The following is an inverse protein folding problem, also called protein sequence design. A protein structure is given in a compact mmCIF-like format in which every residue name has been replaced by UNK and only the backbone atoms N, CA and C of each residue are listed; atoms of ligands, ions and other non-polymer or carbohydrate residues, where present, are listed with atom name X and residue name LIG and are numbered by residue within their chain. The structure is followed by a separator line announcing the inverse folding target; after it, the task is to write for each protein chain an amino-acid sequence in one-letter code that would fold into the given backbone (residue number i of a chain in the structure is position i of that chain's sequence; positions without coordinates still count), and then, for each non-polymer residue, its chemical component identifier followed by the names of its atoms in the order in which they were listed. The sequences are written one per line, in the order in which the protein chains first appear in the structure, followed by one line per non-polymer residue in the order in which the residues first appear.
data_IF_318086437626
#
_entry.id   IF_318086437626
#
_cell.length_a   1.000
_cell.length_b   1.000
_cell.length_c   1.000
_cell.angle_alpha   90.00
_cell.angle_beta   90.00
_cell.angle_gamma   90.00
#
_symmetry.space_group_name_H-M   'P 1'
#
loop_
_entity.id
_entity.type
_entity.pdbx_description
1 polymer ?
#
# COMPACT_ATOMS: atom_id res chain seq x y z
N UNK A 1 16.78 -6.47 11.18
CA UNK A 1 15.78 -6.09 9.88
C UNK A 1 14.46 -6.40 10.16
N UNK A 2 13.58 -5.19 10.24
CA UNK A 2 12.13 -6.14 10.59
C UNK A 2 11.21 -5.87 9.54
N UNK A 3 10.88 -7.30 8.85
CA UNK A 3 10.72 -7.58 7.21
C UNK A 3 8.83 -7.15 7.42
N UNK A 4 9.03 -6.07 6.46
CA UNK A 4 7.49 -5.25 6.24
C UNK A 4 6.21 -6.43 6.44
N UNK A 5 5.35 -6.38 6.44
CA UNK A 5 3.92 -7.14 6.26
C UNK A 5 3.45 -6.74 4.89
N UNK A 6 3.53 -8.37 4.51
CA UNK A 6 3.02 -8.25 2.72
C UNK A 6 2.18 -9.34 2.36
N UNK A 7 0.87 -8.91 1.80
CA UNK A 7 -0.06 -9.46 1.28
C UNK A 7 -0.51 -9.24 -0.49
N UNK A 8 -1.31 -9.78 -0.56
CA UNK A 8 -2.03 -10.15 -2.40
C UNK A 8 -3.02 -9.24 -2.42
N UNK A 9 -3.02 -8.64 -3.66
CA UNK A 9 -4.07 -7.51 -3.52
C UNK A 9 -4.85 -8.12 -3.50
N UNK A 10 -6.49 -7.42 -3.09
CA UNK A 10 -7.80 -8.13 -3.24
C UNK A 10 -8.03 -8.63 -1.91
N UNK A 11 -6.86 -9.60 -1.43
CA UNK A 11 -6.88 -10.46 -0.39
C UNK A 11 -7.30 -9.70 1.11
N UNK A 12 -7.87 -10.49 2.03
CA UNK A 12 -7.85 -9.88 3.67
C UNK A 12 -6.32 -8.74 3.88
N UNK A 13 -6.89 -7.85 4.05
CA UNK A 13 -5.93 -6.95 4.80
C UNK A 13 -5.72 -7.05 5.79
N UNK A 14 -4.46 -7.46 6.37
CA UNK A 14 -3.52 -7.36 7.32
C UNK A 14 -4.05 -6.74 8.71
N UNK A 15 -4.26 -7.31 10.24
CA UNK A 15 -4.04 -6.52 11.41
C UNK A 15 -3.28 -5.44 11.59
N UNK A 16 -2.17 -5.42 11.04
CA UNK A 16 -0.93 -4.61 10.77
C UNK A 16 -0.81 -3.41 10.39
N UNK A 17 -2.07 -3.22 8.94
CA UNK A 17 -2.39 -2.47 8.48
C UNK A 17 -3.08 -1.63 9.61
N UNK A 18 -2.91 -0.08 9.25
CA UNK A 18 -3.87 0.69 10.05
C UNK A 18 -5.51 1.10 9.27
N UNK A 19 -6.55 0.86 9.94
CA UNK A 19 -8.07 0.96 9.49
C UNK A 19 -7.87 2.59 8.47
N UNK A 20 -7.46 3.54 8.69
CA UNK A 20 -7.48 4.69 7.96
C UNK A 20 -6.52 4.39 6.36
N UNK A 21 -6.05 3.40 6.09
CA UNK A 21 -4.97 2.81 4.27
C UNK A 21 -6.51 2.14 4.09
N UNK A 22 -7.20 1.19 4.35
CA UNK A 22 -7.93 0.22 4.19
C UNK A 22 -9.32 0.85 3.37
N UNK A 23 -9.85 1.40 3.07
CA UNK A 23 -10.27 2.29 1.95
C UNK A 23 -9.91 2.73 0.36
N UNK A 24 -8.51 3.46 0.97
CA UNK A 24 -8.24 3.43 -0.33
C UNK A 24 -6.82 2.47 -1.14
N UNK A 25 -6.47 1.38 -0.19
CA UNK A 25 -6.10 -0.21 -0.48
C UNK A 25 -6.94 -0.65 -1.56
N UNK A 26 -8.66 -0.94 -0.63
CA UNK A 26 -9.68 -1.52 -1.22
C UNK A 26 -9.99 -1.21 -2.74
N UNK A 27 -9.92 0.64 -2.91
CA UNK A 27 -9.92 1.22 -3.79
C UNK A 27 -8.77 1.17 -4.75
N UNK A 28 -7.62 1.10 -4.83
CA UNK A 28 -6.24 0.73 -5.95
C UNK A 28 -6.76 -0.81 -6.12
N UNK A 29 -7.26 -1.57 -5.24
CA UNK A 29 -7.28 -2.84 -5.36
C UNK A 29 -8.21 -3.62 -6.33
N UNK A 30 -9.56 -2.99 -6.72
CA UNK A 30 -10.70 -2.63 -7.48
C UNK A 30 -10.10 -2.46 -8.98
N UNK A 31 -9.02 -1.46 -9.26
CA UNK A 31 -8.32 -1.38 -10.51
C UNK A 31 -7.13 -2.33 -11.07
N UNK A 32 -6.90 -3.42 -10.33
CA UNK A 32 -6.47 -4.80 -10.40
C UNK A 32 -6.89 -5.86 -11.43
N UNK A 33 -6.46 -5.31 -12.33
CA UNK A 33 -7.28 -6.64 -13.13
C UNK A 33 -6.22 -7.78 -13.46
N UNK A 34 -4.86 -7.69 -13.23
CA UNK A 34 -4.02 -8.84 -13.84
C UNK A 34 -3.70 -10.18 -12.84
N UNK A 35 -3.35 -11.07 -13.64
CA UNK A 35 -2.88 -12.07 -12.97
C UNK A 35 -1.56 -12.71 -13.21
N UNK A 36 -0.58 -13.07 -12.64
CA UNK A 36 -1.01 -12.96 -10.66
C UNK A 36 -0.82 -11.34 -10.92
N UNK A 37 -1.98 -11.38 -9.43
CA UNK A 37 -2.17 -9.98 -8.91
C UNK A 37 -0.74 -9.61 -8.30
N UNK A 38 -0.58 -8.69 -8.11
CA UNK A 38 0.70 -7.78 -7.50
C UNK A 38 0.61 -8.12 -6.15
N UNK A 39 1.67 -7.37 -4.85
CA UNK A 39 1.65 -7.87 -3.25
C UNK A 39 1.84 -6.01 -2.93
N UNK A 40 0.99 -6.07 -1.98
CA UNK A 40 1.15 -5.13 -0.91
C UNK A 40 2.34 -5.35 0.24
N UNK A 41 3.12 -4.33 0.30
CA UNK A 41 4.31 -4.32 1.24
C UNK A 41 3.94 -3.50 2.30
N UNK A 42 3.36 -3.54 3.69
CA UNK A 42 3.55 -2.46 4.32
C UNK A 42 4.96 -2.36 5.10
N UNK A 43 5.17 -0.81 5.05
CA UNK A 43 6.10 -0.31 5.97
C UNK A 43 6.16 0.61 6.80
N UNK A 44 7.12 1.16 7.80
CA UNK A 44 7.02 2.01 8.67
C UNK A 44 8.05 3.04 8.71
N UNK A 45 7.90 4.21 8.35
CA UNK A 45 8.83 5.54 7.41
C UNK A 45 8.88 6.67 8.44
N UNK A 46 9.69 6.77 9.61
CA UNK A 46 9.95 7.94 10.64
C UNK A 46 8.19 7.93 11.44
N UNK A 47 7.60 6.65 11.71
CA UNK A 47 6.80 6.33 12.68
C UNK A 47 5.32 6.32 11.82
N UNK A 48 5.29 6.85 10.63
CA UNK A 48 3.73 6.84 9.69
C UNK A 48 3.99 5.38 8.36
N UNK A 49 2.87 4.81 8.60
CA UNK A 49 2.59 3.39 7.67
C UNK A 49 2.74 3.98 6.21
N UNK A 50 3.33 3.05 5.35
CA UNK A 50 3.38 3.42 3.62
C UNK A 50 2.94 1.72 3.19
N UNK A 51 1.82 1.61 2.90
CA UNK A 51 1.43 0.56 2.14
C UNK A 51 2.12 0.84 0.48
N UNK A 52 2.91 -0.61 -0.16
CA UNK A 52 3.28 0.06 -1.14
C UNK A 52 3.17 -1.44 -2.31
N UNK A 53 2.16 -1.49 -3.35
CA UNK A 53 2.10 -2.38 -4.20
C UNK A 53 3.29 -2.24 -5.12
N UNK A 54 3.75 -3.63 -5.55
CA UNK A 54 4.82 -4.38 -6.41
C UNK A 54 4.64 -3.18 -7.70
N UNK A 55 3.42 -2.68 -8.32
CA UNK A 55 3.70 -2.08 -9.57
C UNK A 55 3.46 -0.52 -9.46
N UNK A 56 4.15 0.03 -7.91
CA UNK A 56 4.62 1.43 -7.54
C UNK A 56 3.20 1.97 -6.97
N UNK A 57 2.09 1.58 -7.43
CA UNK A 57 1.35 2.58 -6.51
C UNK A 57 1.43 2.28 -4.70
N UNK A 58 0.99 3.64 -4.04
CA UNK A 58 1.56 4.35 -2.65
C UNK A 58 0.08 4.54 -1.97
N UNK A 59 -0.03 3.39 -0.94
CA UNK A 59 -1.23 4.80 -0.27
C UNK A 59 -0.27 4.68 1.04
N UNK A 60 -0.66 5.83 1.31
CA UNK A 60 0.37 7.05 2.91
C UNK A 60 -0.86 7.50 3.30
N UNK A 61 -0.56 7.77 5.26
CA UNK A 61 -0.88 9.12 5.09
C UNK A 61 -0.36 10.54 5.26
N UNK A 62 -1.39 11.82 4.58
CA UNK A 62 -0.78 12.54 4.54
C UNK A 62 -0.59 13.06 5.99
N UNK A 63 -0.29 15.00 5.84
CA UNK A 63 0.34 15.51 6.87
C UNK A 63 -0.54 15.51 8.27
N UNK A 64 -2.06 15.77 7.69
CA UNK A 64 -3.49 16.00 8.63
C UNK A 64 -4.11 14.56 9.20
N UNK A 65 -3.19 13.31 8.70
CA UNK A 65 -3.94 11.87 9.06
C UNK A 65 -4.45 11.14 8.16
N UNK A 66 -5.32 11.88 6.81
CA UNK A 66 -5.92 11.30 5.60
C UNK A 66 -5.08 10.44 5.17
N UNK A 67 -5.91 9.29 4.46
CA UNK A 67 -5.33 8.58 3.71
C UNK A 67 -5.05 8.76 2.14
N UNK A 68 -4.19 8.82 1.50
CA UNK A 68 -3.52 9.32 0.21
C UNK A 68 -3.28 8.39 -0.74
N UNK A 69 -3.43 8.60 -2.38
CA UNK A 69 -2.78 7.34 -2.88
C UNK A 69 -2.10 8.14 -3.95
N UNK A 70 -0.54 7.50 -3.75
CA UNK A 70 0.55 8.30 -4.85
C UNK A 70 1.19 7.25 -5.75
N UNK A 71 2.17 7.51 -6.30
CA UNK A 71 2.78 6.66 -7.59
C UNK A 71 4.20 7.03 -7.09
N UNK A 72 4.88 5.77 -6.81
CA UNK A 72 6.50 6.07 -7.45
C UNK A 72 6.68 5.67 -8.80
N UNK A 73 7.26 6.86 -9.43
CA UNK A 73 7.63 6.68 -11.04
C UNK A 73 9.12 5.70 -10.94
N UNK A 74 9.09 4.84 -11.44
CA UNK A 74 9.98 4.07 -11.30
C UNK A 74 11.08 4.21 -12.43
N UNK A 75 11.04 5.64 -13.04
CA UNK A 75 11.56 6.39 -14.33
C UNK A 75 12.66 7.32 -13.80
N UNK A 76 13.41 7.00 -12.72
CA UNK A 76 14.52 7.21 -12.52
C UNK A 76 15.93 5.97 -12.55
N UNK A 77 16.14 6.06 -13.72
CA UNK A 77 17.73 5.53 -14.38
C UNK A 77 18.17 6.17 -15.39
#
# INVERSE_FOLDING_TARGET
MRLGTRWTSGGAIPASVPEALHEQIGQVDRLIEVDPRPKWTLTWLEGRPVAELENGAVVSLDATGRAVVGQIDDDTF
#
